data_IF_197074079568
#
_entry.id   IF_197074079568
#
_cell.length_a   1.000
_cell.length_b   1.000
_cell.length_c   1.000
_cell.angle_alpha   90.00
_cell.angle_beta   90.00
_cell.angle_gamma   90.00
#
_symmetry.space_group_name_H-M   'P 1'
#
loop_
_entity.id
_entity.type
_entity.pdbx_description
1 polymer ?
#
# COMPACT_ATOMS: atom_id res chain seq x y z
N UNK A 1 5.21 15.88 30.93
CA UNK A 1 4.72 17.85 30.60
C UNK A 1 5.65 18.52 30.27
N UNK A 2 7.12 18.18 31.06
CA UNK A 2 7.94 19.45 30.87
C UNK A 2 8.69 19.28 29.87
N UNK A 3 8.82 18.63 28.80
CA UNK A 3 8.96 18.98 27.52
C UNK A 3 8.11 19.79 26.41
N UNK A 4 6.97 20.29 26.56
CA UNK A 4 6.05 20.94 25.70
C UNK A 4 6.97 22.58 25.96
N UNK A 5 7.52 22.97 26.95
CA UNK A 5 7.69 24.56 27.19
C UNK A 5 9.38 24.68 27.32
N UNK A 6 9.97 23.70 26.76
CA UNK A 6 11.46 24.07 26.30
C UNK A 6 11.77 24.32 24.80
N UNK A 7 12.79 24.22 24.52
CA UNK A 7 13.23 24.62 23.05
C UNK A 7 13.40 22.74 22.11
N UNK A 8 12.56 22.26 21.28
CA UNK A 8 12.18 21.33 21.01
C UNK A 8 13.68 20.46 21.10
N UNK A 9 13.80 19.62 21.18
CA UNK A 9 14.26 18.28 21.22
C UNK A 9 14.48 17.36 20.52
N UNK A 10 12.85 16.86 20.17
CA UNK A 10 12.21 16.43 19.04
C UNK A 10 11.25 17.34 18.50
N UNK A 11 10.71 16.27 17.37
CA UNK A 11 9.37 16.89 16.63
C UNK A 11 8.40 16.71 17.66
N UNK A 12 7.46 17.26 18.21
CA UNK A 12 6.05 17.14 18.86
C UNK A 12 5.19 17.51 17.93
N UNK A 13 3.77 16.16 17.73
CA UNK A 13 2.67 16.09 16.90
C UNK A 13 2.25 17.36 17.17
N UNK A 14 1.77 18.21 16.40
CA UNK A 14 0.90 19.37 16.25
C UNK A 14 -0.25 19.13 17.52
N UNK A 15 -1.53 18.43 17.59
CA UNK A 15 -2.00 17.96 18.35
C UNK A 15 -2.01 18.00 19.93
N UNK A 16 -0.99 17.82 20.45
CA UNK A 16 0.10 17.87 21.82
C UNK A 16 -0.35 19.76 21.87
N UNK A 17 0.23 20.18 21.17
CA UNK A 17 -0.29 21.70 21.34
C UNK A 17 -1.59 22.31 21.09
N UNK A 18 -1.89 21.57 20.57
CA UNK A 18 -3.40 22.07 20.10
C UNK A 18 -4.57 21.52 22.00
N UNK A 19 -4.19 20.08 22.33
CA UNK A 19 -4.74 19.94 23.41
C UNK A 19 -3.94 20.59 24.88
N UNK A 20 -3.09 21.03 24.92
CA UNK A 20 -2.53 21.94 25.86
C UNK A 20 -2.62 23.11 26.04
N UNK A 21 -3.13 24.02 24.76
CA UNK A 21 -3.77 24.92 24.93
C UNK A 21 -5.76 25.20 24.91
N UNK A 22 -6.02 24.26 24.95
CA UNK A 22 -7.69 23.51 25.31
C UNK A 22 -7.66 23.45 26.88
N UNK A 23 -6.52 22.44 27.47
CA UNK A 23 -6.48 22.68 28.51
C UNK A 23 -6.18 24.25 29.50
N UNK A 24 -5.10 24.63 29.01
CA UNK A 24 -4.86 26.30 29.73
C UNK A 24 -5.89 27.15 29.52
N UNK A 25 -6.93 27.33 28.54
CA UNK A 25 -7.49 28.42 28.04
C UNK A 25 -8.84 27.93 28.12
N UNK A 26 -10.12 28.81 28.26
CA UNK A 26 -11.22 28.76 27.79
C UNK A 26 -11.42 28.41 25.91
N UNK A 27 -10.86 29.11 25.70
CA UNK A 27 -11.10 29.32 23.95
C UNK A 27 -9.15 29.68 23.41
N UNK A 28 -9.56 29.07 21.96
CA UNK A 28 -7.97 29.24 21.24
C UNK A 28 -7.66 31.00 21.29
N UNK A 29 -8.40 31.61 21.45
CA UNK A 29 -8.37 32.70 20.94
C UNK A 29 -8.61 33.71 22.14
N UNK A 30 -8.78 33.25 23.77
CA UNK A 30 -8.86 33.70 24.59
C UNK A 30 -6.78 33.57 24.99
N UNK A 31 -6.39 32.38 24.28
CA UNK A 31 -4.93 31.84 24.34
C UNK A 31 -4.28 32.93 23.81
N UNK A 32 -4.81 32.96 22.29
CA UNK A 32 -4.09 34.17 21.68
C UNK A 32 -3.54 35.76 21.71
N UNK A 33 -4.76 35.77 22.55
CA UNK A 33 -4.77 37.46 23.31
C UNK A 33 -4.81 37.61 24.56
N UNK A 34 -4.39 36.50 25.49
CA UNK A 34 -3.51 36.72 26.65
C UNK A 34 -2.52 37.34 25.88
N UNK A 35 -2.86 38.87 26.31
CA UNK A 35 -1.42 39.69 26.35
C UNK A 35 -0.38 38.79 27.97
N UNK A 36 0.73 38.14 26.53
CA UNK A 36 1.92 37.89 27.33
C UNK A 36 2.63 38.53 28.12
N UNK A 37 2.40 38.98 29.53
CA UNK A 37 3.09 40.07 30.15
C UNK A 37 4.77 40.32 29.77
N UNK A 38 4.90 41.05 28.57
CA UNK A 38 6.43 40.65 28.11
C UNK A 38 7.20 40.21 29.66
N UNK A 39 7.59 39.06 29.40
CA UNK A 39 8.45 38.52 30.35
C UNK A 39 9.81 39.63 30.48
N UNK A 40 9.80 40.52 31.51
CA UNK A 40 10.80 41.08 31.76
C UNK A 40 12.07 40.19 32.14
N UNK A 41 12.42 39.97 30.92
CA UNK A 41 13.66 39.47 31.15
C UNK A 41 14.29 40.34 32.05
N UNK A 42 15.23 39.81 32.96
CA UNK A 42 16.41 40.72 33.30
C UNK A 42 17.46 40.77 32.43
N UNK A 43 17.03 41.26 30.85
CA UNK A 43 18.17 41.18 30.65
C UNK A 43 19.16 41.98 30.74
N UNK A 44 19.11 42.79 31.63
CA UNK A 44 19.97 43.61 32.31
C UNK A 44 20.55 42.90 33.36
N UNK A 45 20.26 42.12 33.77
CA UNK A 45 20.70 41.01 34.44
C UNK A 45 21.64 39.49 33.72
N UNK A 46 20.72 38.82 33.21
CA UNK A 46 21.39 38.43 31.67
C UNK A 46 22.85 38.60 31.24
N UNK A 47 22.31 39.97 30.67
CA UNK A 47 23.32 40.24 29.73
C UNK A 47 24.88 41.02 30.28
N UNK A 48 24.39 41.14 31.92
CA UNK A 48 25.51 41.18 32.28
C UNK A 48 26.54 40.38 32.99
N UNK A 49 25.44 38.75 33.19
CA UNK A 49 26.36 37.91 33.41
C UNK A 49 26.70 37.39 32.13
N UNK A 50 26.31 37.72 30.89
CA UNK A 50 27.18 37.45 29.69
C UNK A 50 28.27 38.26 29.36
N UNK A 51 28.07 39.12 30.09
CA UNK A 51 29.25 40.05 29.38
C UNK A 51 30.28 40.00 30.31
N UNK A 52 30.38 39.72 31.56
CA UNK A 52 31.25 38.52 32.18
C UNK A 52 31.55 37.69 31.86
N UNK A 53 31.04 36.85 31.42
CA UNK A 53 31.43 35.58 30.89
C UNK A 53 32.64 35.70 29.30
N UNK A 54 32.04 36.75 28.80
CA UNK A 54 32.70 37.16 27.38
C UNK A 54 34.23 37.15 28.00
N UNK A 55 34.17 38.56 28.96
CA UNK A 55 35.47 39.21 29.33
C UNK A 55 36.51 37.83 29.63
N UNK A 56 35.99 36.84 30.35
CA UNK A 56 36.39 35.64 31.47
C UNK A 56 36.95 34.91 29.67
N UNK A 57 36.65 34.75 28.86
CA UNK A 57 37.04 34.00 27.58
C UNK A 57 37.83 35.01 27.35
N UNK A 58 37.49 36.39 26.81
CA UNK A 58 38.60 37.33 26.32
C UNK A 58 39.89 37.44 27.35
N UNK A 59 40.10 37.32 28.74
CA UNK A 59 41.02 37.20 29.41
C UNK A 59 41.98 35.84 29.32
N UNK A 60 41.08 34.85 29.70
CA UNK A 60 41.96 33.54 29.50
C UNK A 60 42.88 32.84 27.94
N UNK A 61 42.19 33.65 27.21
CA UNK A 61 42.28 33.75 25.64
C UNK A 61 43.55 34.18 25.24
N UNK A 62 43.77 35.83 26.31
CA UNK A 62 45.03 36.48 26.08
C UNK A 62 45.76 36.20 26.83
N UNK A 63 45.66 35.00 27.57
CA UNK A 63 47.00 34.34 28.40
C UNK A 63 47.36 32.65 27.55
N UNK A 64 46.79 33.03 26.42
CA UNK A 64 47.21 31.72 25.64
C UNK A 64 46.61 30.35 25.89
N UNK A 65 45.70 29.90 26.69
CA UNK A 65 44.85 28.94 26.72
C UNK A 65 43.95 28.10 25.56
N UNK A 66 44.02 27.02 25.14
CA UNK A 66 43.19 26.81 24.28
C UNK A 66 41.57 27.05 24.50
N UNK A 67 40.92 27.37 23.68
CA UNK A 67 39.60 27.27 23.78
C UNK A 67 38.84 25.66 24.56
N UNK A 68 39.48 24.94 24.73
CA UNK A 68 39.27 23.69 25.50
C UNK A 68 39.71 23.92 26.85
N UNK A 69 40.47 24.65 27.20
CA UNK A 69 41.14 25.15 28.80
C UNK A 69 40.03 25.74 29.14
N UNK A 70 39.62 26.66 28.30
CA UNK A 70 38.99 28.00 28.84
C UNK A 70 37.75 27.31 28.70
N UNK A 71 36.92 26.60 28.09
CA UNK A 71 36.16 25.95 28.31
C UNK A 71 35.78 24.67 30.05
N UNK A 72 36.81 23.83 30.14
CA UNK A 72 36.81 23.29 31.37
C UNK A 72 37.26 24.50 32.85
N UNK A 73 38.13 25.70 32.42
CA UNK A 73 37.94 26.42 33.41
C UNK A 73 36.03 27.47 34.22
N UNK A 74 36.10 27.60 32.67
CA UNK A 74 34.68 28.37 32.82
C UNK A 74 33.25 27.19 33.27
N UNK A 75 33.35 26.05 33.05
CA UNK A 75 32.31 25.16 33.43
C UNK A 75 31.35 24.93 32.51
N UNK A 76 31.77 25.64 30.82
CA UNK A 76 30.86 25.60 29.61
C UNK A 76 31.37 24.71 28.21
N UNK A 77 30.22 23.98 27.88
CA UNK A 77 30.33 23.50 26.47
C UNK A 77 31.64 23.97 25.66
N UNK A 78 32.88 23.02 24.69
CA UNK A 78 33.74 23.85 24.23
C UNK A 78 32.81 24.61 22.85
N UNK A 79 31.57 24.10 22.75
CA UNK A 79 30.84 24.71 21.06
C UNK A 79 30.24 26.23 21.80
N UNK A 80 29.75 26.42 23.60
CA UNK A 80 29.53 27.33 23.97
C UNK A 80 30.63 28.77 23.78
N UNK A 81 31.94 28.39 24.44
CA UNK A 81 32.93 29.12 24.49
C UNK A 81 33.35 29.58 22.77
N UNK A 82 33.23 28.71 21.96
CA UNK A 82 33.69 28.73 20.52
C UNK A 82 32.51 30.06 19.90
N UNK A 83 31.41 30.04 20.12
CA UNK A 83 29.99 30.63 19.81
C UNK A 83 30.42 32.10 20.97
N UNK A 84 31.29 31.98 21.85
CA UNK A 84 31.09 33.39 22.60
C UNK A 84 32.55 34.09 21.71
N UNK A 85 33.22 33.26 22.02
CA UNK A 85 34.58 33.67 20.96
C UNK A 85 34.56 34.40 19.76
N UNK A 86 33.73 33.49 19.16
CA UNK A 86 33.58 34.51 17.83
C UNK A 86 33.13 35.68 17.80
N UNK A 87 31.76 35.68 18.60
CA UNK A 87 31.01 36.57 19.20
C UNK A 87 32.21 38.43 19.14
N UNK A 88 32.89 37.56 20.07
CA UNK A 88 33.70 39.13 20.81
C UNK A 88 34.89 39.24 19.76
N UNK A 89 34.86 38.62 18.91
CA UNK A 89 36.00 38.54 17.39
C UNK A 89 37.48 37.94 18.17
N UNK A 90 37.59 37.09 18.32
CA UNK A 90 38.73 35.98 19.07
C UNK A 90 38.84 35.19 17.94
N UNK A 91 39.80 35.10 17.21
CA UNK A 91 40.11 34.76 15.77
C UNK A 91 40.61 33.16 16.49
N UNK A 92 40.19 32.03 16.19
CA UNK A 92 40.72 30.87 16.66
C UNK A 92 40.18 29.80 15.14
N UNK A 93 41.75 29.26 14.98
CA UNK A 93 41.63 28.22 13.73
C UNK A 93 40.82 26.85 14.38
N UNK A 94 39.49 26.85 13.92
CA UNK A 94 38.82 26.07 13.63
C UNK A 94 39.45 24.65 12.59
N UNK A 95 39.93 23.71 13.47
CA UNK A 95 40.80 22.52 12.72
C UNK A 95 39.43 22.04 12.20
N UNK A 96 39.44 22.00 10.70
CA UNK A 96 38.44 20.97 9.68
C UNK A 96 39.40 19.87 9.65
N UNK A 97 38.56 19.36 9.87
CA UNK A 97 39.25 17.90 8.88
C UNK A 97 39.34 18.34 7.34
N UNK A 98 39.95 18.32 6.85
CA UNK A 98 40.41 18.52 5.43
C UNK A 98 40.60 17.50 5.02
N UNK A 99 39.50 16.72 4.32
CA UNK A 99 38.96 16.01 3.29
C UNK A 99 39.48 16.16 2.32
N UNK A 100 40.79 14.91 1.94
CA UNK A 100 41.43 15.24 0.92
C UNK A 100 40.86 15.23 -0.32
N UNK A 101 41.12 16.23 -0.86
CA UNK A 101 40.34 16.29 -2.83
C UNK A 101 39.75 15.25 -3.50
N UNK A 102 41.56 14.15 -3.45
CA UNK A 102 40.94 12.62 -4.26
C UNK A 102 40.60 12.08 -3.81
N UNK A 103 40.35 11.76 -2.31
CA UNK A 103 39.52 10.85 -1.71
C UNK A 103 38.10 11.41 -1.74
N UNK A 104 37.80 12.41 -1.52
CA UNK A 104 36.45 12.86 -2.27
C UNK A 104 35.87 12.57 -3.31
N UNK A 105 36.82 12.53 -4.43
CA UNK A 105 36.70 12.44 -5.33
C UNK A 105 36.23 11.14 -5.75
N UNK A 106 37.09 9.61 -5.14
CA UNK A 106 37.20 8.75 -5.07
C UNK A 106 35.70 7.84 -4.94
N UNK A 107 35.16 8.85 -3.48
CA UNK A 107 34.03 8.42 -3.03
C UNK A 107 32.84 8.95 -3.98
N UNK A 108 32.84 9.81 -4.82
CA UNK A 108 32.19 10.39 -5.35
C UNK A 108 32.08 9.45 -6.46
N UNK A 109 32.96 9.06 -7.07
CA UNK A 109 32.69 8.27 -8.58
C UNK A 109 32.15 7.00 -8.35
N UNK A 110 32.88 6.38 -6.99
CA UNK A 110 31.91 5.27 -6.70
C UNK A 110 30.64 5.05 -5.66
N UNK A 111 29.67 6.44 -5.63
CA UNK A 111 28.67 6.86 -5.33
C UNK A 111 27.79 7.23 -6.73
N UNK A 112 28.26 7.50 -7.32
CA UNK A 112 27.80 8.04 -8.81
C UNK A 112 27.65 6.12 -9.54
N UNK A 113 28.94 5.25 -9.47
CA UNK A 113 28.75 4.13 -10.11
C UNK A 113 27.79 3.31 -9.32
N UNK A 114 27.24 3.50 -8.45
CA UNK A 114 26.28 2.67 -7.91
C UNK A 114 26.64 1.62 -6.59
N UNK A 115 27.93 1.68 -6.20
CA UNK A 115 28.31 0.40 -5.08
C UNK A 115 27.88 1.14 -3.79
N UNK A 116 27.57 0.07 -3.12
CA UNK A 116 27.43 -0.19 -1.67
C UNK A 116 28.16 0.84 -0.92
N UNK A 117 27.54 1.39 0.37
CA UNK A 117 28.15 2.30 0.98
C UNK A 117 28.71 1.82 1.51
N UNK A 118 28.63 0.33 2.49
CA UNK A 118 29.92 -0.33 2.97
C UNK A 118 31.18 -0.66 2.29
N UNK A 119 31.07 -0.81 1.08
CA UNK A 119 32.00 -0.98 0.02
C UNK A 119 32.66 0.54 0.33
N UNK A 120 32.39 0.99 -0.29
CA UNK A 120 32.96 2.56 -0.16
C UNK A 120 33.88 3.06 1.05
N UNK A 121 32.91 2.85 2.05
CA UNK A 121 33.37 2.74 3.63
C UNK A 121 34.57 2.20 3.57
N UNK A 122 34.35 0.37 3.13
CA UNK A 122 35.49 -0.58 3.72
C UNK A 122 37.24 0.54 2.57
N UNK A 123 36.88 0.58 1.31
CA UNK A 123 37.92 1.27 0.42
C UNK A 123 38.67 2.30 0.75
N UNK A 124 37.80 3.85 1.13
CA UNK A 124 37.97 4.62 1.16
C UNK A 124 38.55 5.16 3.02
N UNK A 125 38.42 4.20 4.14
CA UNK A 125 38.51 4.19 5.11
C UNK A 125 37.35 5.26 5.90
N UNK A 126 36.64 5.68 5.24
CA UNK A 126 35.82 6.75 6.11
C UNK A 126 34.63 6.37 6.58
N UNK A 127 33.93 7.07 7.54
CA UNK A 127 33.01 6.93 7.89
C UNK A 127 31.96 7.35 7.33
N UNK A 128 30.42 5.86 7.67
CA UNK A 128 29.25 6.00 6.91
C UNK A 128 28.60 7.02 6.79
N UNK A 129 28.60 7.90 7.88
CA UNK A 129 28.12 9.55 8.08
C UNK A 129 28.99 10.14 7.30
N UNK A 130 29.96 10.23 6.75
CA UNK A 130 30.70 11.31 6.20
C UNK A 130 30.60 11.04 4.46
N UNK A 131 30.05 9.83 4.33
CA UNK A 131 30.02 9.11 2.94
C UNK A 131 28.34 9.64 2.33
N UNK A 132 27.30 9.27 3.31
CA UNK A 132 25.90 9.89 3.50
C UNK A 132 26.20 11.42 3.54
N UNK A 133 27.00 12.29 4.41
CA UNK A 133 27.01 13.83 4.15
C UNK A 133 27.39 13.92 2.55
N UNK A 134 28.33 13.41 1.64
CA UNK A 134 28.54 13.35 0.89
C UNK A 134 27.50 13.26 -0.52
N UNK A 135 27.06 12.17 -0.36
CA UNK A 135 25.66 12.03 -1.03
C UNK A 135 24.47 12.82 -0.98
N UNK A 136 24.22 13.34 0.26
CA UNK A 136 22.99 14.27 0.73
C UNK A 136 23.46 15.80 0.18
N UNK A 137 24.40 16.31 0.08
CA UNK A 137 25.07 17.34 -0.49
C UNK A 137 24.99 17.41 -2.09
N UNK A 138 24.65 16.70 -2.90
CA UNK A 138 24.54 17.13 -4.04
C UNK A 138 23.33 16.39 -4.51
N UNK A 139 22.45 16.95 -5.43
CA UNK A 139 21.26 16.08 -6.16
C UNK A 139 21.64 15.39 -7.31
N UNK A 140 22.16 16.00 -7.75
CA UNK A 140 22.80 15.39 -9.58
C UNK A 140 23.50 13.76 -9.00
N UNK A 141 24.47 13.85 -8.37
CA UNK A 141 24.54 12.67 -7.54
C UNK A 141 23.91 11.65 -7.37
N UNK A 142 22.85 12.20 -6.19
CA UNK A 142 21.71 11.35 -6.21
C UNK A 142 20.62 10.43 -7.23
N UNK A 143 20.77 11.12 -8.25
CA UNK A 143 20.00 10.62 -9.51
C UNK A 143 20.50 9.77 -10.31
N UNK A 144 21.98 10.22 -10.42
CA UNK A 144 23.11 9.58 -11.28
C UNK A 144 23.23 7.97 -10.51
N UNK A 145 23.55 8.37 -9.08
CA UNK A 145 22.91 6.68 -8.54
C UNK A 145 22.29 6.21 -8.83
N UNK A 146 20.72 6.91 -8.65
CA UNK A 146 19.67 6.05 -8.51
C UNK A 146 19.38 5.42 -10.11
N UNK A 147 19.66 6.21 -11.08
CA UNK A 147 19.92 5.69 -12.45
C UNK A 147 21.10 4.58 -12.61
N UNK A 148 22.29 4.35 -12.33
CA UNK A 148 23.06 3.16 -12.11
C UNK A 148 22.57 2.29 -11.25
N UNK A 149 22.11 2.26 -10.25
CA UNK A 149 21.23 0.99 -9.51
C UNK A 149 20.44 0.61 -10.47
N UNK A 150 19.44 1.38 -10.64
CA UNK A 150 18.31 0.79 -11.46
C UNK A 150 18.82 0.03 -12.92
N UNK A 151 20.16 0.78 -13.19
CA UNK A 151 20.60 -0.12 -14.74
C UNK A 151 21.20 -1.56 -14.13
N UNK A 152 22.03 -1.35 -13.17
CA UNK A 152 22.90 -2.74 -12.26
C UNK A 152 21.46 -3.76 -12.42
N UNK A 153 20.47 -3.06 -11.33
CA UNK A 153 18.92 -4.47 -10.72
C UNK A 153 18.70 -5.06 -11.96
N UNK A 154 18.44 -4.11 -13.17
CA UNK A 154 17.84 -4.44 -14.21
C UNK A 154 18.93 -5.53 -15.13
N UNK A 155 19.89 -5.41 -15.20
CA UNK A 155 21.18 -6.23 -15.33
C UNK A 155 21.13 -7.61 -14.52
N UNK A 156 20.86 -7.59 -13.36
CA UNK A 156 21.23 -8.51 -12.16
C UNK A 156 19.76 -9.58 -12.85
N UNK A 157 18.78 -8.88 -12.85
CA UNK A 157 17.22 -9.51 -13.26
C UNK A 157 17.34 -10.15 -14.15
N UNK A 158 17.73 -9.50 -15.79
CA UNK A 158 17.79 -10.30 -16.63
C UNK A 158 18.79 -10.91 -16.87
N UNK A 159 20.09 -11.20 -15.88
CA UNK A 159 21.18 -12.46 -15.91
C UNK A 159 20.69 -13.19 -15.13
N UNK A 160 19.65 -13.20 -14.45
CA UNK A 160 19.13 -14.18 -13.72
C UNK A 160 17.64 -15.08 -14.94
N UNK A 161 17.17 -14.51 -15.26
CA UNK A 161 16.04 -15.02 -15.74
C UNK A 161 17.06 -15.86 -17.31
N UNK A 162 18.13 -15.51 -17.62
CA UNK A 162 18.98 -16.21 -18.72
C UNK A 162 19.45 -17.17 -18.36
N UNK A 163 20.07 -17.12 -16.82
CA UNK A 163 20.93 -18.40 -16.36
C UNK A 163 19.46 -19.35 -16.52
N UNK A 164 18.32 -19.09 -15.71
CA UNK A 164 17.15 -20.51 -16.06
C UNK A 164 16.49 -20.98 -17.22
N UNK A 165 16.87 -19.88 -17.86
CA UNK A 165 16.40 -20.16 -19.68
C UNK A 165 17.40 -21.09 -20.27
N UNK A 166 18.60 -20.86 -19.80
CA UNK A 166 19.73 -21.29 -21.04
C UNK A 166 19.54 -23.08 -20.18
N UNK A 167 19.27 -23.14 -18.48
CA UNK A 167 19.37 -24.35 -18.00
C UNK A 167 18.08 -25.64 -18.73
N UNK A 168 17.28 -24.59 -18.71
CA UNK A 168 15.66 -25.40 -19.60
C UNK A 168 15.14 -24.78 -20.41
N UNK A 169 15.23 -24.90 -21.64
CA UNK A 169 14.43 -24.65 -23.34
C UNK A 169 13.14 -24.69 -22.87
N UNK A 170 12.61 -24.71 -22.27
CA UNK A 170 10.63 -24.46 -22.51
C UNK A 170 10.25 -24.36 -21.00
N UNK A 171 10.61 -23.08 -19.62
CA UNK A 171 10.28 -23.03 -18.66
C UNK A 171 8.77 -21.62 -19.28
N UNK A 172 7.62 -22.55 -18.97
CA UNK A 172 6.35 -21.80 -19.01
C UNK A 172 6.11 -20.16 -18.10
N UNK A 173 5.77 -19.89 -17.82
CA UNK A 173 5.22 -18.32 -17.16
C UNK A 173 5.40 -18.37 -15.74
N UNK A 174 4.38 -19.60 -15.32
CA UNK A 174 4.20 -19.66 -14.03
C UNK A 174 5.28 -20.62 -13.57
N UNK A 175 6.43 -21.19 -14.34
CA UNK A 175 7.49 -21.91 -13.27
C UNK A 175 8.54 -20.78 -13.20
N UNK A 176 8.71 -19.66 -14.48
CA UNK A 176 9.55 -18.76 -14.35
C UNK A 176 9.66 -18.04 -12.95
N UNK A 177 8.07 -17.43 -12.87
CA UNK A 177 7.59 -16.94 -11.70
C UNK A 177 8.12 -17.59 -10.67
N UNK A 178 7.77 -18.62 -10.38
CA UNK A 178 8.62 -19.25 -8.97
C UNK A 178 9.80 -19.13 -8.75
N UNK A 179 10.31 -19.52 -9.81
CA UNK A 179 12.34 -19.74 -9.73
C UNK A 179 12.76 -18.39 -9.52
N UNK A 180 11.99 -17.18 -10.26
CA UNK A 180 13.28 -15.73 -9.79
C UNK A 180 12.03 -15.05 -8.98
N UNK A 181 11.03 -15.46 -8.38
CA UNK A 181 10.26 -14.65 -7.06
C UNK A 181 10.16 -12.76 -7.72
N UNK A 182 11.12 -12.41 -6.28
CA UNK A 182 11.73 -10.99 -6.80
C UNK A 182 11.90 -10.69 -7.86
N UNK A 183 12.63 -11.14 -8.62
CA UNK A 183 13.63 -10.82 -10.11
C UNK A 183 12.21 -10.61 -10.76
N UNK A 184 11.35 -11.90 -10.91
CA UNK A 184 10.46 -11.84 -12.05
C UNK A 184 9.50 -10.85 -11.64
N UNK A 185 9.28 -10.52 -10.42
CA UNK A 185 8.36 -9.04 -10.88
C UNK A 185 8.49 -8.07 -10.85
N UNK A 186 9.94 -7.61 -10.13
CA UNK A 186 10.43 -6.46 -10.55
C UNK A 186 10.66 -6.13 -12.42
N UNK A 187 10.92 -6.98 -13.35
CA UNK A 187 11.14 -7.05 -14.26
C UNK A 187 9.78 -7.13 -15.34
N UNK A 188 8.56 -7.60 -14.62
CA UNK A 188 6.84 -7.66 -14.55
C UNK A 188 6.91 -6.08 -14.78
N UNK A 189 7.05 -5.47 -13.53
CA UNK A 189 6.83 -4.26 -13.12
C UNK A 189 7.76 -2.60 -13.78
N UNK A 190 8.65 -3.22 -14.51
CA UNK A 190 9.94 -1.91 -14.97
C UNK A 190 10.02 -2.01 -16.24
N UNK A 191 9.87 -3.82 -16.74
CA UNK A 191 10.81 -3.94 -18.04
C UNK A 191 10.04 -5.21 -18.88
N UNK A 192 8.84 -4.98 -18.59
CA UNK A 192 7.93 -5.90 -19.18
C UNK A 192 7.79 -6.37 -20.74
N UNK A 193 8.00 -5.04 -21.48
CA UNK A 193 8.20 -5.67 -23.06
C UNK A 193 9.38 -6.44 -23.30
N UNK A 194 10.70 -6.21 -22.67
CA UNK A 194 11.70 -7.46 -22.68
C UNK A 194 11.68 -8.64 -22.41
N UNK A 195 11.02 -8.81 -20.54
CA UNK A 195 10.40 -9.91 -20.26
C UNK A 195 9.57 -10.49 -21.43
N UNK A 196 8.92 -10.51 -22.16
CA UNK A 196 8.06 -10.48 -23.40
C UNK A 196 8.75 -11.02 -24.16
N UNK A 197 9.20 -10.37 -25.00
CA UNK A 197 10.22 -10.82 -25.64
C UNK A 197 11.19 -12.20 -25.60
N UNK A 198 11.22 -12.56 -24.34
CA UNK A 198 11.99 -13.46 -23.90
C UNK A 198 10.82 -15.20 -23.53
N UNK A 199 10.25 -14.61 -23.46
CA UNK A 199 8.75 -15.47 -23.25
C UNK A 199 8.53 -16.48 -24.83
N UNK A 200 8.56 -17.23 -24.83
CA UNK A 200 7.44 -18.16 -26.18
C UNK A 200 6.26 -17.44 -26.18
N UNK A 201 5.87 -16.82 -27.25
CA UNK A 201 4.24 -16.35 -27.55
C UNK A 201 3.47 -17.14 -27.54
N UNK A 202 3.55 -17.97 -26.45
CA UNK A 202 2.07 -18.78 -26.49
C UNK A 202 0.57 -18.07 -26.55
N UNK A 203 0.04 -18.28 -27.92
CA UNK A 203 -1.20 -18.18 -28.16
C UNK A 203 -2.07 -18.40 -27.05
N UNK A 204 -2.72 -17.48 -26.80
CA UNK A 204 -3.64 -17.75 -25.61
C UNK A 204 -5.00 -18.33 -26.42
N UNK A 205 -4.97 -19.98 -26.08
CA UNK A 205 -6.20 -20.47 -26.30
C UNK A 205 -6.90 -20.27 -24.93
N UNK A 206 -8.15 -19.33 -25.85
CA UNK A 206 -8.85 -19.21 -24.33
C UNK A 206 -9.95 -20.65 -24.80
N UNK A 207 -9.50 -21.94 -24.36
CA UNK A 207 -10.84 -22.75 -24.46
C UNK A 207 -12.18 -22.29 -23.89
N UNK A 208 -12.85 -22.06 -24.86
CA UNK A 208 -14.18 -21.81 -24.15
C UNK A 208 -14.69 -23.23 -24.00
N UNK A 209 -14.83 -23.61 -22.73
CA UNK A 209 -15.65 -24.49 -22.32
C UNK A 209 -16.78 -24.20 -21.66
N UNK A 210 -17.83 -24.40 -23.20
CA UNK A 210 -19.25 -24.12 -22.89
C UNK A 210 -19.79 -24.93 -24.26
N UNK A 211 -19.30 -25.95 -24.74
CA UNK A 211 -20.47 -26.58 -25.58
C UNK A 211 -21.46 -27.00 -24.62
N UNK A 212 -22.59 -26.53 -24.40
CA UNK A 212 -23.32 -27.23 -23.31
C UNK A 212 -24.33 -27.54 -24.76
N UNK A 213 -24.73 -28.79 -24.81
CA UNK A 213 -25.68 -29.20 -25.94
C UNK A 213 -26.95 -28.89 -25.03
N UNK A 214 -27.90 -27.84 -25.78
CA UNK A 214 -28.65 -27.76 -25.57
C UNK A 214 -29.63 -28.89 -26.00
N UNK A 215 -29.75 -29.52 -26.52
CA UNK A 215 -30.73 -30.56 -27.67
C UNK A 215 -30.97 -31.42 -26.26
N UNK A 216 -29.92 -32.12 -25.49
CA UNK A 216 -29.96 -33.20 -24.42
C UNK A 216 -30.61 -32.88 -23.01
N UNK A 217 -29.87 -31.09 -23.15
CA UNK A 217 -31.07 -30.29 -22.11
C UNK A 217 -32.62 -30.36 -22.44
N UNK A 218 -32.91 -29.98 -23.25
CA UNK A 218 -34.02 -29.53 -23.66
C UNK A 218 -34.89 -30.94 -23.43
N UNK A 219 -34.39 -32.49 -23.90
CA UNK A 219 -34.99 -33.52 -23.72
C UNK A 219 -35.51 -33.72 -22.02
N UNK A 220 -34.14 -33.49 -21.36
CA UNK A 220 -33.77 -33.80 -20.05
C UNK A 220 -35.31 -33.00 -19.22
N UNK A 221 -35.34 -31.67 -19.84
CA UNK A 221 -36.10 -30.61 -19.13
C UNK A 221 -38.08 -30.91 -19.45
N UNK A 222 -38.18 -31.27 -20.56
CA UNK A 222 -39.41 -31.97 -20.93
C UNK A 222 -39.48 -32.60 -19.96
N UNK A 223 -38.79 -34.02 -20.04
CA UNK A 223 -39.10 -35.26 -19.25
C UNK A 223 -39.85 -34.65 -17.68
N UNK A 224 -38.97 -33.83 -17.18
CA UNK A 224 -39.19 -33.43 -15.69
C UNK A 224 -40.34 -32.80 -15.64
N UNK A 225 -40.36 -31.44 -16.59
CA UNK A 225 -42.02 -31.26 -16.65
C UNK A 225 -42.95 -32.10 -16.70
N UNK A 226 -43.07 -33.10 -17.44
CA UNK A 226 -43.76 -33.94 -17.48
C UNK A 226 -43.96 -34.71 -16.01
N UNK A 227 -43.04 -35.17 -15.60
CA UNK A 227 -43.44 -35.30 -14.01
C UNK A 227 -43.52 -34.71 -13.12
N UNK A 228 -43.34 -33.51 -13.24
CA UNK A 228 -43.89 -32.37 -12.12
C UNK A 228 -45.78 -31.98 -12.49
N UNK A 229 -45.51 -31.83 -13.61
CA UNK A 229 -47.26 -31.94 -14.12
C UNK A 229 -48.20 -33.26 -13.65
N UNK A 230 -47.47 -33.97 -13.40
CA UNK A 230 -48.21 -35.67 -12.80
C UNK A 230 -48.37 -35.21 -11.07
N UNK A 231 -47.37 -34.47 -10.44
CA UNK A 231 -46.95 -34.62 -9.33
C UNK A 231 -48.30 -33.72 -8.46
N UNK A 232 -48.48 -32.51 -9.57
CA UNK A 232 -49.45 -30.96 -9.21
C UNK A 232 -50.49 -31.56 -9.54
N UNK A 233 -51.06 -32.74 -10.33
CA UNK A 233 -52.37 -32.95 -10.94
C UNK A 233 -53.02 -34.06 -9.93
N UNK A 234 -51.86 -34.67 -9.37
CA UNK A 234 -52.12 -35.96 -7.66
C UNK A 234 -53.80 -35.65 -7.01
N UNK A 235 -54.58 -36.86 -7.90
CA UNK A 235 -55.62 -36.17 -6.78
C UNK A 235 -55.79 -36.25 -5.34
N UNK A 236 -55.07 -36.85 -4.74
CA UNK A 236 -54.75 -37.04 -3.51
C UNK A 236 -54.62 -35.34 -3.20
N UNK A 237 -54.04 -34.65 -3.84
CA UNK A 237 -53.01 -33.16 -2.78
C UNK A 237 -54.49 -32.38 -3.40
N UNK A 238 -54.46 -31.35 -2.64
CA UNK A 238 -54.95 -29.94 -2.73
C UNK A 238 -54.46 -29.15 -4.34
N UNK A 239 -55.63 -29.06 -5.25
CA UNK A 239 -55.73 -28.62 -6.12
C UNK A 239 -54.68 -27.40 -6.51
N UNK A 240 -53.59 -27.43 -6.83
CA UNK A 240 -52.52 -26.45 -7.10
C UNK A 240 -52.35 -26.39 -8.83
N UNK A 241 -52.69 -24.51 -9.18
CA UNK A 241 -52.63 -24.31 -10.71
C UNK A 241 -51.16 -24.45 -11.26
N UNK A 242 -51.27 -25.17 -12.36
CA UNK A 242 -50.61 -25.26 -13.49
C UNK A 242 -49.76 -24.02 -13.96
N UNK A 243 -48.85 -23.40 -13.11
CA UNK A 243 -48.34 -21.68 -13.80
C UNK A 243 -46.09 -22.04 -13.79
N UNK A 244 -46.38 -21.31 -14.91
CA UNK A 244 -44.39 -21.90 -14.90
C UNK A 244 -43.31 -21.41 -13.85
N UNK A 245 -44.20 -20.78 -12.89
CA UNK A 245 -43.52 -20.72 -11.78
C UNK A 245 -43.62 -22.14 -10.58
N UNK A 246 -44.41 -22.62 -11.12
CA UNK A 246 -44.84 -23.79 -9.95
C UNK A 246 -44.50 -25.01 -10.16
N UNK A 247 -44.78 -25.44 -11.35
CA UNK A 247 -43.59 -25.51 -12.78
C UNK A 247 -42.19 -25.99 -12.69
N UNK A 248 -41.72 -24.81 -12.36
CA UNK A 248 -40.23 -24.80 -11.91
C UNK A 248 -39.68 -24.61 -11.03
N UNK A 249 -40.37 -24.70 -10.17
CA UNK A 249 -39.93 -25.26 -8.65
C UNK A 249 -40.45 -26.80 -8.59
N UNK A 250 -40.61 -27.26 -9.12
CA UNK A 250 -40.81 -28.86 -8.92
C UNK A 250 -39.74 -29.75 -9.79
N UNK A 251 -39.23 -28.78 -10.46
CA UNK A 251 -37.79 -29.04 -11.66
C UNK A 251 -36.63 -28.69 -10.78
N UNK A 252 -36.92 -27.99 -9.86
CA UNK A 252 -35.54 -27.52 -8.97
C UNK A 252 -34.54 -26.11 -9.10
N UNK A 253 -35.05 -25.30 -9.94
CA UNK A 253 -35.00 -24.17 -10.83
C UNK A 253 -35.93 -22.98 -11.52
N UNK A 254 -37.16 -22.34 -11.20
CA UNK A 254 -37.48 -21.42 -11.96
C UNK A 254 -37.25 -20.41 -12.68
N UNK A 255 -35.97 -20.14 -11.95
CA UNK A 255 -35.72 -18.70 -12.21
C UNK A 255 -34.23 -19.24 -14.04
N UNK A 256 -34.10 -20.30 -13.67
CA UNK A 256 -33.01 -21.44 -14.57
C UNK A 256 -34.21 -21.73 -15.88
N UNK A 257 -35.29 -21.95 -15.80
CA UNK A 257 -36.42 -22.40 -16.43
C UNK A 257 -36.85 -21.27 -17.63
N UNK A 258 -37.15 -20.30 -16.70
CA UNK A 258 -37.88 -18.69 -17.28
C UNK A 258 -36.27 -18.01 -18.04
N UNK A 259 -35.65 -18.12 -18.07
CA UNK A 259 -34.16 -17.61 -18.56
C UNK A 259 -33.98 -18.13 -19.60
N UNK A 260 -33.84 -19.71 -19.29
CA UNK A 260 -33.54 -20.38 -20.33
C UNK A 260 -34.19 -20.88 -21.51
N UNK A 261 -35.87 -20.73 -21.60
CA UNK A 261 -36.55 -21.43 -22.28
C UNK A 261 -36.47 -21.15 -23.64
N UNK A 262 -36.22 -19.84 -24.11
CA UNK A 262 -36.02 -19.69 -25.67
C UNK A 262 -35.42 -20.32 -26.44
N UNK A 263 -33.91 -21.07 -25.83
CA UNK A 263 -33.42 -22.44 -25.83
C UNK A 263 -33.78 -23.79 -25.74
N UNK A 264 -34.96 -23.97 -25.29
CA UNK A 264 -35.92 -25.26 -24.75
C UNK A 264 -36.98 -25.47 -25.93
N UNK A 265 -37.18 -25.25 -26.97
CA UNK A 265 -38.57 -25.77 -28.04
C UNK A 265 -39.00 -26.96 -27.50
N UNK A 266 -38.58 -27.98 -27.31
CA UNK A 266 -39.53 -28.88 -26.91
C UNK A 266 -40.22 -28.60 -25.54
N UNK A 267 -39.25 -27.96 -24.45
CA UNK A 267 -40.11 -27.66 -23.01
C UNK A 267 -41.34 -26.68 -23.32
N UNK A 268 -40.28 -25.30 -24.09
CA UNK A 268 -41.31 -24.34 -24.21
C UNK A 268 -42.67 -24.98 -24.89
N UNK A 269 -42.65 -25.81 -25.62
CA UNK A 269 -43.92 -26.33 -26.50
C UNK A 269 -44.43 -26.99 -25.26
N UNK A 270 -44.60 -28.00 -24.69
CA UNK A 270 -44.76 -28.43 -23.58
C UNK A 270 -45.42 -28.07 -22.45
N UNK A 271 -44.93 -26.27 -22.12
CA UNK A 271 -45.59 -25.85 -21.18
C UNK A 271 -46.96 -24.87 -22.05
N UNK A 272 -46.54 -24.60 -23.30
CA UNK A 272 -47.57 -23.86 -23.67
C UNK A 272 -49.04 -24.86 -23.91
N UNK A 273 -49.04 -26.09 -23.49
CA UNK A 273 -50.10 -27.29 -23.55
C UNK A 273 -50.60 -27.32 -22.25
N UNK A 274 -49.58 -27.19 -21.02
CA UNK A 274 -50.31 -27.94 -19.65
C UNK A 274 -50.39 -26.48 -18.71
N UNK A 275 -50.24 -25.51 -19.23
CA UNK A 275 -49.90 -23.77 -18.46
C UNK A 275 -51.83 -24.26 -18.50
N UNK A 276 -52.28 -23.51 -17.03
CA UNK A 276 -53.85 -24.00 -16.91
C UNK A 276 -54.14 -22.47 -16.86
N UNK A 277 -54.87 -22.10 -17.73
CA UNK A 277 -55.63 -20.50 -17.67
C UNK A 277 -56.26 -20.69 -16.24
N UNK A 278 -56.75 -19.37 -15.80
CA UNK A 278 -57.28 -18.78 -14.55
C UNK A 278 -58.74 -19.54 -14.44
N UNK A 279 -59.62 -19.94 -15.68
CA UNK A 279 -60.64 -20.21 -15.67
C UNK A 279 -60.64 -21.04 -15.34
N UNK A 280 -60.26 -22.18 -16.06
CA UNK A 280 -59.91 -23.91 -16.12
C UNK A 280 -59.29 -24.63 -14.90
N UNK A 281 -58.67 -23.57 -13.95
CA UNK A 281 -58.24 -24.00 -12.71
C UNK A 281 -59.42 -23.74 -11.59
N UNK A 282 -60.27 -22.56 -12.00
CA UNK A 282 -60.90 -22.20 -11.12
C UNK A 282 -62.38 -23.51 -11.26
N UNK A 283 -62.34 -23.91 -12.58
CA UNK A 283 -63.61 -25.37 -12.49
C UNK A 283 -62.80 -26.39 -11.74
N UNK A 284 -61.82 -26.80 -12.06
CA UNK A 284 -61.08 -27.69 -11.33
C UNK A 284 -61.26 -27.85 -9.78
N UNK A 285 -60.78 -26.67 -9.46
CA UNK A 285 -61.11 -26.42 -7.52
C UNK A 285 -62.64 -26.74 -7.05
N UNK A 286 -63.91 -25.79 -8.50
CA UNK A 286 -65.03 -26.64 -7.74
C UNK A 286 -65.16 -28.17 -7.52
N UNK A 287 -64.92 -28.78 -8.76
CA UNK A 287 -64.96 -30.41 -9.12
C UNK A 287 -64.23 -30.96 -8.07
N UNK A 288 -63.15 -30.41 -7.85
CA UNK A 288 -62.39 -31.16 -6.51
C UNK A 288 -63.23 -30.64 -5.07
N UNK A 289 -63.69 -29.61 -4.97
CA UNK A 289 -64.58 -29.39 -3.68
C UNK A 289 -65.63 -30.49 -3.74
N UNK A 290 -66.33 -29.97 -4.46
CA UNK A 290 -67.72 -31.19 -4.43
C UNK A 290 -67.53 -32.80 -4.27
N UNK A 291 -66.50 -33.13 -4.81
CA UNK A 291 -66.13 -34.60 -4.55
C UNK A 291 -65.37 -34.75 -3.47
N UNK A 292 -65.02 -33.72 -2.43
CA UNK A 292 -64.40 -33.48 -1.19
C UNK A 292 -65.38 -33.16 0.04
N UNK A 293 -66.52 -32.91 -0.50
CA UNK A 293 -67.33 -32.07 0.08
C UNK A 293 -68.50 -33.49 0.59
N UNK A 294 -68.81 -34.66 -0.46
CA UNK A 294 -69.33 -35.80 0.39
C UNK A 294 -68.71 -36.91 0.71
N UNK A 295 -67.46 -36.89 1.07
CA UNK A 295 -66.84 -37.75 1.54
C UNK A 295 -66.49 -37.14 2.86
N UNK A 296 -67.00 -36.18 3.23
CA UNK A 296 -66.97 -35.85 4.80
C UNK A 296 -68.56 -35.92 5.06
N UNK A 297 -69.70 -35.91 4.58
CA UNK A 297 -71.03 -36.27 4.83
C UNK A 297 -71.52 -37.70 4.97
N UNK A 298 -70.88 -38.81 4.49
CA UNK A 298 -71.10 -40.36 4.44
C UNK A 298 -70.60 -40.84 5.44
#
# INVERSE_FOLDING_TARGET
MTSLYRRPRATHHPLLHVLLIGFLAESIESFLWTDIPSLVTNSAADDRASAATECKIAELAAEGRSMRQVAKEIGLSVNAVLVKAEKIGIGFMRRSKKLDVTVRSQVWHALAAGNAIADIVKTTGMSASTVNRILGADRGLQAQRTASLRVQRQAHARGKLRAVTGATPSVGFKALRTALGADFTWLYRHDRAWLQAQLPSTPRIVERTSSVDWCIRDRAMAERVTLAVGEILEPSRRPTRLTLNEIGRFTGNALWLDKHLARLPRTAELLSQVLEPAAVFRARQLAWREKHTEDALG
#
